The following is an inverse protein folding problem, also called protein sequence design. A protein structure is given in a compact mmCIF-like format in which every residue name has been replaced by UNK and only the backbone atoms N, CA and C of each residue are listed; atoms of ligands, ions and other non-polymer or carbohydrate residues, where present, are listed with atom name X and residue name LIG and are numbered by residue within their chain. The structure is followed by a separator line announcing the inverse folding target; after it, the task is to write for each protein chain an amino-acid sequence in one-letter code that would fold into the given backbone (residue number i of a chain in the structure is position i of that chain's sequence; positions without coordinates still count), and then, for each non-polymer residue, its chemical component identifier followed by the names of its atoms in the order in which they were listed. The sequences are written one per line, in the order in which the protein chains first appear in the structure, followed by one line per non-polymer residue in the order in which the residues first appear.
data_IF_440366584857
#
_entry.id   IF_440366584857
#
_cell.length_a   1.000
_cell.length_b   1.000
_cell.length_c   1.000
_cell.angle_alpha   90.00
_cell.angle_beta   90.00
_cell.angle_gamma   90.00
#
_symmetry.space_group_name_H-M   'P 1'
#
loop_
_entity.id
_entity.type
_entity.pdbx_description
1 polymer ?
#
# COMPACT_ATOMS: atom_id res chain seq x y z
N UNK A 1 42.06 41.55 -40.25
CA UNK A 1 40.70 40.80 -39.81
C UNK A 1 40.78 40.94 -38.27
N UNK A 2 39.04 40.69 -37.58
CA UNK A 2 39.35 40.64 -36.71
C UNK A 2 40.05 39.26 -35.90
N UNK A 3 40.74 39.44 -34.84
CA UNK A 3 40.81 37.87 -33.88
C UNK A 3 39.85 37.89 -33.24
N UNK A 4 39.08 36.01 -33.59
CA UNK A 4 38.49 35.65 -32.69
C UNK A 4 38.86 35.28 -31.24
N UNK A 5 38.84 36.15 -30.55
CA UNK A 5 39.43 35.65 -29.48
C UNK A 5 38.37 34.76 -28.61
N UNK A 6 39.08 33.87 -28.81
CA UNK A 6 38.83 32.25 -28.14
C UNK A 6 38.48 32.32 -26.52
N UNK A 7 36.87 32.35 -26.01
CA UNK A 7 36.94 32.91 -24.49
C UNK A 7 37.28 30.97 -24.07
N UNK A 8 38.63 31.40 -23.03
CA UNK A 8 38.76 30.18 -22.52
C UNK A 8 38.18 30.29 -21.18
N UNK A 9 37.42 29.29 -20.39
CA UNK A 9 36.81 29.19 -19.28
C UNK A 9 37.68 29.17 -18.22
N UNK A 10 37.53 29.53 -17.02
CA UNK A 10 38.14 29.98 -16.11
C UNK A 10 37.74 28.48 -15.20
N UNK A 11 39.21 28.21 -14.26
CA UNK A 11 38.66 26.90 -13.34
C UNK A 11 37.91 27.21 -12.27
N UNK A 12 37.65 28.34 -11.63
CA UNK A 12 37.10 29.40 -11.02
C UNK A 12 35.70 29.59 -11.28
N UNK A 13 35.66 30.20 -12.07
CA UNK A 13 34.20 30.12 -13.40
C UNK A 13 33.65 28.53 -12.77
N UNK A 14 34.12 27.38 -13.09
CA UNK A 14 33.47 26.18 -13.26
C UNK A 14 33.20 26.18 -11.70
N UNK A 15 34.11 26.40 -10.87
CA UNK A 15 34.20 25.75 -9.03
C UNK A 15 32.84 26.67 -8.52
N UNK A 16 32.51 27.97 -9.09
CA UNK A 16 31.67 28.38 -8.50
C UNK A 16 30.24 27.72 -8.97
N UNK A 17 30.66 27.38 -10.30
CA UNK A 17 28.42 26.95 -10.83
C UNK A 17 28.49 25.03 -10.35
N UNK A 18 29.02 24.74 -9.88
CA UNK A 18 28.74 23.26 -9.50
C UNK A 18 29.31 24.05 -7.76
N UNK A 19 29.64 24.63 -7.09
CA UNK A 19 29.20 25.09 -5.73
C UNK A 19 27.71 25.58 -5.77
N UNK A 20 27.20 26.21 -7.23
CA UNK A 20 25.57 26.75 -6.56
C UNK A 20 25.06 25.83 -7.18
N UNK A 21 25.17 24.97 -7.53
CA UNK A 21 23.97 23.54 -8.61
C UNK A 21 24.44 22.69 -6.85
N UNK A 22 25.24 22.78 -6.28
CA UNK A 22 25.36 21.83 -5.27
C UNK A 22 24.84 22.10 -3.81
N UNK A 23 24.47 23.39 -3.76
CA UNK A 23 23.70 24.22 -2.48
C UNK A 23 22.06 23.88 -3.44
N UNK A 24 22.08 23.95 -4.34
CA UNK A 24 20.38 24.01 -5.00
C UNK A 24 20.15 22.47 -4.76
N UNK A 25 20.63 21.37 -5.05
CA UNK A 25 20.14 20.03 -5.04
C UNK A 25 20.64 19.79 -3.91
N UNK A 26 21.40 20.73 -2.91
CA UNK A 26 21.03 19.47 -1.37
C UNK A 26 19.22 19.88 -0.56
N UNK A 27 19.32 21.82 -1.43
CA UNK A 27 17.72 22.07 -0.32
C UNK A 27 16.43 21.73 -1.30
N UNK A 28 16.76 21.06 -2.74
CA UNK A 28 15.57 20.13 -3.56
C UNK A 28 15.57 19.03 -3.84
N UNK A 29 16.51 18.35 -3.36
CA UNK A 29 16.18 16.70 -3.29
C UNK A 29 15.77 16.64 -2.16
N UNK A 30 15.46 16.52 -1.25
CA UNK A 30 14.85 16.00 -0.01
C UNK A 30 13.42 16.59 -0.30
N UNK A 31 12.90 17.73 -0.22
CA UNK A 31 11.74 17.76 -0.88
C UNK A 31 11.07 17.28 -1.87
N UNK A 32 11.78 17.47 -3.29
CA UNK A 32 11.53 16.59 -4.15
C UNK A 32 11.04 14.54 -3.69
N UNK A 33 11.74 14.24 -2.92
CA UNK A 33 11.63 12.66 -2.56
C UNK A 33 10.10 12.67 -1.73
N UNK A 34 9.85 14.01 -0.56
CA UNK A 34 9.29 14.16 0.04
C UNK A 34 8.00 14.29 -0.93
N UNK A 35 7.84 15.17 -1.94
CA UNK A 35 6.56 15.06 -3.12
C UNK A 35 6.42 13.89 -3.92
N UNK A 36 7.33 13.26 -3.75
CA UNK A 36 7.07 11.94 -4.65
C UNK A 36 6.53 11.08 -3.41
N UNK A 37 6.63 11.30 -2.33
CA UNK A 37 5.56 10.02 -1.22
C UNK A 37 4.55 10.42 -0.99
N UNK A 38 4.25 11.77 -1.28
CA UNK A 38 3.10 12.58 -1.23
C UNK A 38 1.92 11.89 -2.37
N UNK A 39 2.58 12.19 -3.31
CA UNK A 39 2.18 11.51 -4.86
C UNK A 39 1.85 10.21 -4.56
N UNK A 40 2.56 9.22 -4.17
CA UNK A 40 2.32 7.94 -4.14
C UNK A 40 1.36 7.57 -2.31
N UNK A 41 1.50 8.16 -2.09
CA UNK A 41 0.51 7.95 -0.98
C UNK A 41 -1.38 8.35 -1.63
N UNK A 42 -1.08 9.78 -2.13
CA UNK A 42 -2.84 10.01 -2.72
C UNK A 42 -2.76 9.10 -3.64
N UNK A 43 -1.78 8.58 -5.05
CA UNK A 43 -2.46 7.65 -5.52
C UNK A 43 -2.85 6.27 -4.99
N UNK A 44 -2.53 5.83 -3.64
CA UNK A 44 -2.82 4.66 -2.82
C UNK A 44 -4.06 4.70 -2.80
N UNK A 45 -4.37 5.96 -1.96
CA UNK A 45 -5.80 6.22 -1.18
C UNK A 45 -7.33 6.26 -2.35
N UNK A 46 -6.55 6.90 -3.68
CA UNK A 46 -7.45 6.92 -5.04
C UNK A 46 -7.45 5.74 -5.29
N UNK A 47 -6.23 4.85 -5.38
CA UNK A 47 -6.70 3.45 -6.02
C UNK A 47 -7.63 2.63 -5.03
N UNK A 48 -7.42 2.75 -3.37
CA UNK A 48 -8.27 2.05 -2.92
C UNK A 48 -9.63 2.21 -2.72
N UNK A 49 -10.11 3.88 -2.46
CA UNK A 49 -11.29 4.03 -3.26
C UNK A 49 -11.98 3.33 -4.32
N UNK A 50 -11.42 2.93 -5.23
CA UNK A 50 -11.89 2.34 -6.41
C UNK A 50 -12.02 1.33 -6.75
N UNK A 51 -11.45 0.62 -5.60
CA UNK A 51 -11.39 -0.70 -5.07
C UNK A 51 -13.11 -1.03 -4.61
N UNK A 52 -13.04 -0.39 -3.78
CA UNK A 52 -14.31 -0.12 -2.23
C UNK A 52 -15.09 0.48 -3.01
N UNK A 53 -15.23 1.36 -4.30
CA UNK A 53 -16.26 1.05 -5.21
C UNK A 53 -16.84 -0.30 -6.03
N UNK A 54 -16.12 -0.81 -6.49
CA UNK A 54 -15.66 -1.95 -7.35
C UNK A 54 -16.85 -3.05 -6.26
N UNK A 55 -15.83 -2.87 -4.78
CA UNK A 55 -16.30 -4.13 -3.77
C UNK A 55 -18.03 -3.77 -3.61
N UNK A 56 -18.51 -2.74 -3.24
CA UNK A 56 -19.70 -2.23 -3.26
C UNK A 56 -20.61 -2.78 -4.49
N UNK A 57 -20.49 -2.62 -5.79
CA UNK A 57 -21.17 -3.00 -7.38
C UNK A 57 -21.13 -4.47 -7.14
N UNK A 58 -19.76 -5.08 -6.49
CA UNK A 58 -19.89 -6.99 -6.60
C UNK A 58 -20.96 -7.27 -5.36
N UNK A 59 -21.11 -6.38 -4.15
CA UNK A 59 -21.46 -6.66 -3.29
C UNK A 59 -22.98 -6.51 -3.40
N UNK A 60 -23.70 -5.60 -3.94
CA UNK A 60 -24.49 -5.80 -4.39
C UNK A 60 -25.45 -6.69 -5.59
N UNK A 61 -24.56 -7.18 -6.46
CA UNK A 61 -24.75 -8.77 -7.01
C UNK A 61 -24.61 -9.63 -6.43
N UNK A 62 -24.16 -10.22 -5.17
CA UNK A 62 -23.23 -11.11 -4.64
C UNK A 62 -23.93 -11.41 -2.88
N UNK A 63 -24.73 -10.15 -2.80
CA UNK A 63 -24.85 -10.25 -1.24
C UNK A 63 -23.59 -10.50 -0.39
N UNK A 64 -22.41 -10.11 -0.92
CA UNK A 64 -21.36 -9.99 -0.24
C UNK A 64 -20.24 -9.77 -0.71
N UNK A 65 -18.93 -9.31 -0.24
CA UNK A 65 -17.40 -8.84 -0.59
C UNK A 65 -16.92 -9.39 -1.24
N UNK A 66 -16.17 -9.60 -2.02
CA UNK A 66 -15.38 -10.67 -2.77
C UNK A 66 -14.24 -11.26 -1.89
N UNK A 67 -14.22 -12.33 -2.07
CA UNK A 67 -13.15 -13.48 -1.20
C UNK A 67 -11.92 -12.67 -1.87
N UNK A 68 -10.69 -12.63 -1.30
CA UNK A 68 -9.29 -12.72 -1.80
C UNK A 68 -9.06 -13.83 -1.48
N UNK A 69 -8.49 -14.66 -2.95
CA UNK A 69 -8.16 -15.84 -3.11
C UNK A 69 -6.95 -15.56 -3.67
N UNK A 70 -5.70 -16.39 -3.13
CA UNK A 70 -4.34 -16.07 -4.58
C UNK A 70 -4.64 -17.90 -4.52
N UNK A 71 -4.62 -18.16 -5.74
CA UNK A 71 -4.69 -19.79 -6.46
C UNK A 71 -3.41 -20.20 -6.63
N UNK A 72 -2.26 -19.29 -6.05
CA UNK A 72 -0.47 -19.72 -6.31
C UNK A 72 0.12 -19.61 -5.79
N UNK A 73 -0.18 -19.84 -3.97
CA UNK A 73 1.01 -19.60 -3.75
C UNK A 73 0.86 -20.66 -2.40
N UNK A 74 2.29 -21.19 -1.71
CA UNK A 74 2.16 -22.16 -1.30
C UNK A 74 0.92 -22.73 0.05
N UNK A 75 1.18 -23.75 0.55
CA UNK A 75 0.39 -23.82 2.06
C UNK A 75 0.55 -23.00 2.87
N UNK A 76 1.64 -22.19 3.49
CA UNK A 76 1.62 -21.22 4.43
C UNK A 76 1.56 -19.90 3.38
N UNK A 77 0.94 -19.84 2.66
CA UNK A 77 0.27 -18.27 2.23
C UNK A 77 -1.40 -18.22 2.17
N UNK A 78 -1.70 -20.14 2.06
CA UNK A 78 -3.22 -20.28 1.94
C UNK A 78 -3.58 -19.53 2.92
N UNK A 79 -2.77 -18.67 4.19
CA UNK A 79 -3.60 -18.26 5.42
C UNK A 79 -3.17 -16.61 5.33
N UNK A 80 -2.85 -16.61 4.28
CA UNK A 80 -1.93 -14.56 4.70
C UNK A 80 -3.71 -13.83 4.06
N UNK A 81 -4.08 -12.92 4.30
CA UNK A 81 -4.51 -11.74 3.94
C UNK A 81 -4.55 -11.41 2.52
N UNK A 82 -5.51 -11.71 1.72
CA UNK A 82 -6.04 -12.10 0.69
C UNK A 82 -5.29 -11.19 -0.57
N UNK A 83 -4.82 -10.91 -1.57
CA UNK A 83 -4.93 -9.94 -2.29
C UNK A 83 -5.74 -10.09 -3.27
N UNK A 84 -6.12 -8.56 -3.52
CA UNK A 84 -7.57 -8.38 -4.74
C UNK A 84 -8.31 -9.51 -5.36
N UNK A 85 -9.14 -9.88 -5.38
CA UNK A 85 -9.81 -10.81 -6.23
C UNK A 85 -9.71 -10.92 -7.54
N UNK A 86 -9.53 -11.82 -8.61
CA UNK A 86 -9.82 -11.96 -10.29
C UNK A 86 -10.99 -11.59 -10.56
N UNK A 87 -11.97 -12.07 -9.24
CA UNK A 87 -13.27 -11.54 -8.82
C UNK A 87 -14.29 -10.35 -9.35
N UNK A 88 -13.07 -9.41 -9.28
CA UNK A 88 -13.39 -8.01 -9.88
C UNK A 88 -13.29 -7.84 -11.38
N UNK A 89 -12.59 -8.42 -12.03
CA UNK A 89 -12.30 -8.32 -13.53
C UNK A 89 -12.61 -9.51 -14.03
N UNK A 90 -13.25 -10.67 -13.77
CA UNK A 90 -13.69 -12.13 -14.00
C UNK A 90 -14.33 -12.74 -13.57
N UNK A 91 -15.92 -13.26 -13.80
CA UNK A 91 -15.93 -13.67 -15.58
C UNK A 91 -16.80 -12.29 -15.82
N UNK A 92 -17.40 -11.42 -14.80
CA UNK A 92 -18.04 -10.11 -14.94
C UNK A 92 -16.91 -9.26 -14.30
N UNK A 93 -16.61 -7.86 -15.04
CA UNK A 93 -15.84 -6.53 -14.69
C UNK A 93 -16.19 -5.63 -14.03
N UNK A 94 -16.33 -5.88 -12.56
CA UNK A 94 -16.54 -4.54 -11.49
C UNK A 94 -15.58 -3.52 -11.85
N UNK A 95 -14.41 -3.63 -11.99
CA UNK A 95 -13.43 -2.93 -12.85
C UNK A 95 -12.32 -3.17 -13.84
N UNK A 96 -12.02 -2.27 -14.50
CA UNK A 96 -11.20 -2.70 -15.86
C UNK A 96 -9.98 -3.52 -15.39
N UNK A 97 -8.82 -2.95 -14.34
CA UNK A 97 -7.95 -3.44 -14.08
C UNK A 97 -7.60 -3.30 -12.39
N UNK A 98 -6.83 -4.55 -12.27
CA UNK A 98 -6.55 -4.21 -11.06
C UNK A 98 -5.55 -3.31 -10.53
N UNK A 99 -5.13 -2.51 -9.67
CA UNK A 99 -4.24 -1.45 -9.30
C UNK A 99 -3.36 -2.34 -8.76
N UNK A 100 -1.92 -1.43 -8.90
CA UNK A 100 -0.99 -1.98 -8.49
C UNK A 100 -0.12 -1.03 -6.83
N UNK A 101 -0.21 -1.62 -6.06
CA UNK A 101 -0.18 -1.13 -4.54
C UNK A 101 1.63 -0.38 -4.90
N UNK A 102 2.00 0.65 -5.02
CA UNK A 102 3.30 1.06 -5.31
C UNK A 102 4.13 1.35 -3.87
N UNK A 103 3.43 0.79 -3.06
CA UNK A 103 4.63 0.28 -1.87
C UNK A 103 4.38 -1.42 -1.12
N UNK A 104 3.95 -1.85 -2.33
CA UNK A 104 3.86 -3.42 -1.80
C UNK A 104 5.02 -4.12 -3.20
N UNK A 105 5.97 -3.55 -3.62
CA UNK A 105 6.96 -3.70 -4.67
C UNK A 105 8.49 -4.57 -4.10
N UNK A 106 8.66 -4.52 -2.31
CA UNK A 106 9.61 -4.64 -1.82
C UNK A 106 9.39 -4.08 -0.58
N UNK A 107 8.10 -4.61 0.00
CA UNK A 107 7.87 -4.92 1.51
C UNK A 107 8.40 -6.06 2.36
N UNK A 108 8.46 -5.70 3.83
CA UNK A 108 8.55 -7.12 4.43
C UNK A 108 7.19 -7.32 5.59
N UNK A 109 7.00 -8.61 5.58
CA UNK A 109 6.37 -9.09 6.31
C UNK A 109 6.34 -9.36 8.39
N UNK A 110 6.00 -8.40 8.80
CA UNK A 110 6.46 -8.73 10.57
C UNK A 110 6.75 -10.03 10.51
N UNK A 111 8.17 -10.75 11.49
CA UNK A 111 8.25 -11.56 11.78
C UNK A 111 9.21 -12.53 10.83
N UNK A 112 9.59 -12.26 9.42
CA UNK A 112 9.71 -13.30 8.34
C UNK A 112 11.61 -12.53 8.56
N UNK A 113 12.63 -13.32 9.06
CA UNK A 113 13.82 -12.76 8.39
C UNK A 113 14.53 -12.50 7.30
N UNK A 114 13.45 -12.92 5.90
CA UNK A 114 13.96 -12.74 4.76
C UNK A 114 13.16 -12.48 3.89
N UNK A 115 11.61 -11.80 3.87
CA UNK A 115 11.30 -11.46 3.57
C UNK A 115 11.40 -10.19 2.87
N UNK A 116 12.50 -9.75 2.01
CA UNK A 116 12.64 -8.87 0.88
C UNK A 116 12.52 -9.85 -0.29
N UNK A 117 10.51 -9.75 -0.44
CA UNK A 117 10.17 -10.48 -2.00
C UNK A 117 10.17 -8.74 -2.87
N UNK A 118 11.47 -9.23 -3.48
CA UNK A 118 11.87 -8.01 -4.22
C UNK A 118 10.78 -8.48 -5.67
N UNK A 119 9.39 -7.79 -5.29
CA UNK A 119 8.27 -8.87 -6.22
C UNK A 119 8.45 -7.86 -7.57
N UNK A 120 8.13 -8.45 -8.62
CA UNK A 120 8.08 -7.87 -10.08
C UNK A 120 6.44 -7.60 -10.26
N UNK A 121 6.88 -6.38 -10.78
CA UNK A 121 5.29 -5.32 -11.37
C UNK A 121 4.28 -6.14 -11.87
N UNK A 122 4.40 -7.41 -11.97
CA UNK A 122 3.86 -8.73 -12.54
C UNK A 122 3.18 -9.52 -11.45
N UNK A 123 3.35 -9.29 -10.26
CA UNK A 123 3.72 -10.25 -9.09
C UNK A 123 2.41 -9.93 -8.43
N UNK A 124 0.88 -11.32 -8.12
CA UNK A 124 -0.40 -10.48 -7.37
C UNK A 124 0.44 -10.72 -6.15
N UNK A 125 1.43 -10.72 -5.49
CA UNK A 125 1.66 -10.08 -4.38
C UNK A 125 2.30 -8.67 -4.26
N UNK A 126 1.95 -7.86 -5.67
CA UNK A 126 1.90 -6.45 -5.76
C UNK A 126 0.68 -5.56 -5.51
N UNK A 127 -0.07 -6.73 -5.63
CA UNK A 127 -1.47 -5.86 -5.10
C UNK A 127 -2.03 -5.59 -3.83
N UNK A 128 -3.13 -4.75 -3.98
CA UNK A 128 -3.78 -4.35 -2.21
C UNK A 128 -4.25 -5.86 -1.93
N UNK A 129 -3.72 -5.82 -0.46
CA UNK A 129 -4.28 -6.98 0.66
C UNK A 129 -5.82 -6.36 0.87
N UNK A 130 -6.82 -7.27 0.87
CA UNK A 130 -8.28 -7.54 1.18
C UNK A 130 -8.39 -8.59 2.07
N UNK A 131 -9.26 -7.73 3.25
CA UNK A 131 -10.27 -8.73 3.75
C UNK A 131 -11.40 -8.17 4.15
N UNK A 132 -11.96 -9.52 4.41
CA UNK A 132 -13.74 -8.79 4.60
C UNK A 132 -14.47 -9.50 6.25
N UNK A 133 -14.93 -8.66 6.92
CA UNK A 133 -15.98 -9.50 8.15
C UNK A 133 -16.69 -10.92 7.96
N UNK A 134 -15.61 -11.81 7.52
CA UNK A 134 -16.53 -13.25 7.48
C UNK A 134 -15.56 -14.06 7.59
N UNK A 135 -15.41 -15.00 8.85
CA UNK A 135 -14.63 -16.08 9.07
C UNK A 135 -14.37 -17.10 8.07
N UNK A 136 -13.07 -17.83 7.93
CA UNK A 136 -13.09 -19.45 7.24
C UNK A 136 -13.75 -20.31 8.54
N UNK A 137 -14.45 -20.79 7.62
CA UNK A 137 -15.26 -21.83 8.47
C UNK A 137 -14.86 -23.29 8.43
N UNK A 138 -13.89 -23.15 7.28
CA UNK A 138 -13.68 -24.64 6.80
C UNK A 138 -12.85 -25.32 7.96
N UNK A 139 -12.36 -26.92 7.24
CA UNK A 139 -12.19 -27.67 8.55
C UNK A 139 -10.67 -27.62 8.93
N UNK A 140 -10.12 -26.75 8.88
CA UNK A 140 -8.95 -26.12 9.34
C UNK A 140 -9.03 -24.16 10.10
N UNK A 141 -10.37 -24.20 10.19
CA UNK A 141 -10.62 -22.73 11.02
C UNK A 141 -9.98 -22.67 11.94
N UNK A 142 -8.45 -22.13 12.50
CA UNK A 142 -7.95 -21.99 13.78
C UNK A 142 -8.73 -20.93 15.01
N UNK A 143 -9.62 -20.75 14.70
CA UNK A 143 -10.71 -19.98 15.89
C UNK A 143 -12.12 -20.27 15.71
N UNK A 144 -12.97 -20.06 16.39
CA UNK A 144 -14.60 -20.38 16.30
C UNK A 144 -15.26 -18.60 15.46
N UNK A 145 -16.54 -18.80 14.92
CA UNK A 145 -16.59 -17.75 14.29
C UNK A 145 -17.02 -16.44 15.23
N UNK A 146 -17.44 -16.86 16.05
CA UNK A 146 -17.27 -15.72 17.71
C UNK A 146 -15.73 -14.95 17.84
N UNK A 147 -14.70 -16.10 18.19
CA UNK A 147 -13.45 -15.55 18.49
C UNK A 147 -12.76 -14.78 17.11
N UNK A 148 -13.13 -15.39 15.79
CA UNK A 148 -12.43 -14.49 14.48
C UNK A 148 -13.62 -13.08 14.70
N UNK A 149 -14.65 -13.24 14.63
CA UNK A 149 -15.23 -11.76 14.88
C UNK A 149 -14.80 -10.89 15.74
N UNK A 150 -14.87 -11.28 17.04
CA UNK A 150 -13.98 -10.40 18.45
C UNK A 150 -12.56 -10.03 17.77
N UNK A 151 -11.85 -10.60 17.02
CA UNK A 151 -10.15 -10.34 16.54
C UNK A 151 -10.39 -9.15 15.51
N UNK A 152 -11.11 -9.18 14.92
CA UNK A 152 -12.17 -8.37 14.01
C UNK A 152 -12.22 -6.88 14.32
N UNK A 153 -12.94 -6.99 15.34
CA UNK A 153 -13.50 -5.81 15.85
C UNK A 153 -12.59 -5.22 16.71
N UNK A 154 -11.62 -5.99 17.33
CA UNK A 154 -10.70 -5.49 18.51
C UNK A 154 -8.72 -5.14 17.15
N UNK A 155 -9.26 -5.25 16.54
CA UNK A 155 -8.24 -4.67 15.21
C UNK A 155 -9.02 -3.69 14.37
N UNK A 156 -9.92 -3.39 14.24
CA UNK A 156 -10.59 -2.62 13.72
C UNK A 156 -10.72 -0.87 14.39
N UNK A 157 -11.14 -1.29 15.53
CA UNK A 157 -10.73 -0.42 17.01
C UNK A 157 -9.79 0.24 17.29
N UNK A 158 -8.78 -0.28 17.30
CA UNK A 158 -7.25 0.08 16.97
C UNK A 158 -6.49 0.84 16.04
N UNK A 159 -6.91 0.45 15.12
CA UNK A 159 -6.98 1.23 13.58
C UNK A 159 -7.90 2.85 13.46
N UNK A 160 -8.83 2.80 14.27
CA UNK A 160 -9.74 3.60 14.49
C UNK A 160 -10.90 3.73 12.79
N UNK A 161 -10.54 2.50 12.59
CA UNK A 161 -11.68 2.22 11.40
C UNK A 161 -12.87 1.28 11.89
N UNK A 162 -14.25 1.48 10.79
CA UNK A 162 -14.74 0.34 11.33
C UNK A 162 -15.30 -0.29 9.46
N UNK A 163 -15.38 -1.36 9.93
CA UNK A 163 -16.61 -2.20 8.03
C UNK A 163 -16.80 -3.22 7.86
N UNK A 164 -17.16 -3.85 7.21
CA UNK A 164 -17.94 -4.80 6.52
C UNK A 164 -15.72 -5.65 5.48
N UNK A 165 -15.27 -4.35 5.24
CA UNK A 165 -14.23 -5.12 4.42
C UNK A 165 -12.64 -3.86 4.90
N UNK A 166 -11.36 -4.67 4.49
CA UNK A 166 -10.66 -4.01 5.02
C UNK A 166 -9.72 -3.89 3.43
N UNK A 167 -9.10 -2.73 2.74
CA UNK A 167 -7.75 -2.69 2.11
C UNK A 167 -6.76 -2.15 2.62
N UNK A 168 -5.50 -3.01 2.66
CA UNK A 168 -4.36 -2.81 3.63
C UNK A 168 -3.25 -2.28 2.16
N UNK A 169 -1.85 -1.22 2.87
CA UNK A 169 -0.83 -1.42 1.94
C UNK A 169 -0.12 -1.05 2.95
N UNK A 170 0.94 -1.16 3.07
CA UNK A 170 1.94 -1.08 3.49
C UNK A 170 2.72 -0.02 3.94
N UNK A 171 2.49 0.44 3.29
CA UNK A 171 2.50 2.65 2.91
C UNK A 171 4.01 2.73 2.97
N UNK A 172 4.56 4.00 3.27
CA UNK A 172 5.76 4.27 2.90
C UNK A 172 6.84 3.76 3.39
N UNK A 173 7.15 3.02 4.47
CA UNK A 173 8.22 2.50 5.43
C UNK A 173 7.91 1.24 4.75
N UNK A 174 7.00 0.47 3.84
CA UNK A 174 7.07 -0.49 3.87
C UNK A 174 7.22 -1.87 4.74
N UNK A 175 6.66 -1.68 5.55
CA UNK A 175 6.44 -2.32 6.57
C UNK A 175 5.01 -2.88 6.92
N UNK A 176 4.57 -4.16 6.60
CA UNK A 176 3.13 -4.70 7.02
C UNK A 176 3.04 -4.48 8.51
N UNK A 177 1.98 -3.58 9.08
CA UNK A 177 1.91 -4.01 10.67
C UNK A 177 0.30 -3.82 10.90
N UNK A 178 -0.73 -3.63 10.19
CA UNK A 178 -1.80 -4.60 10.30
C UNK A 178 -2.13 -6.26 10.91
N UNK A 179 -1.24 -6.54 10.87
CA UNK A 179 -1.40 -7.95 10.97
C UNK A 179 -1.98 -8.26 12.73
N UNK A 180 -3.08 -9.01 12.66
CA UNK A 180 -3.44 -9.01 14.35
C UNK A 180 -3.19 -9.15 15.16
N UNK A 181 -1.87 -10.05 14.84
CA UNK A 181 -0.91 -10.19 16.36
C UNK A 181 0.20 -8.80 16.75
N UNK A 182 0.08 -8.11 15.87
CA UNK A 182 1.00 -7.02 15.99
C UNK A 182 1.00 -5.76 16.71
N UNK A 183 -0.37 -5.29 16.83
CA UNK A 183 -0.46 -3.98 17.25
C UNK A 183 -0.44 -2.95 15.51
N UNK A 184 -1.94 -2.79 15.20
CA UNK A 184 -1.80 -2.21 13.82
C UNK A 184 -1.65 -0.95 14.53
N UNK A 185 -0.64 -0.56 13.76
CA UNK A 185 -0.34 1.00 13.52
C UNK A 185 -0.62 1.72 11.77
N UNK A 186 -2.13 2.10 12.21
CA UNK A 186 -2.89 3.00 11.05
C UNK A 186 -1.90 4.31 10.83
N UNK A 187 -1.70 4.55 9.16
CA UNK A 187 -1.08 5.34 8.64
C UNK A 187 -1.03 6.74 9.28
N UNK A 188 -0.85 7.84 10.08
CA UNK A 188 -0.68 9.15 10.32
C UNK A 188 -0.42 9.91 9.13
N UNK A 189 -1.54 10.85 8.62
CA UNK A 189 -0.88 11.81 7.94
C UNK A 189 -0.24 13.09 8.30
N UNK A 190 -0.72 13.53 9.93
CA UNK A 190 -0.43 14.69 10.31
C UNK A 190 0.85 14.32 11.10
N UNK A 191 2.21 13.69 11.14
CA UNK A 191 3.20 13.27 11.70
C UNK A 191 4.15 13.43 10.23
N UNK A 192 3.68 13.68 9.24
CA UNK A 192 4.22 13.70 8.43
C UNK A 192 4.49 12.89 7.15
N UNK A 193 5.14 12.95 6.24
CA UNK A 193 5.57 11.71 5.15
C UNK A 193 5.94 10.30 5.42
N UNK A 194 6.12 10.95 6.57
CA UNK A 194 7.35 8.91 7.61
C UNK A 194 6.25 8.49 8.36
N UNK A 195 5.33 7.64 8.05
CA UNK A 195 4.63 7.29 8.74
C UNK A 195 4.93 5.32 9.37
N UNK A 196 5.35 4.82 10.46
CA UNK A 196 5.51 3.43 10.68
C UNK A 196 4.06 2.61 10.22
N UNK A 197 3.36 2.86 9.81
CA UNK A 197 2.42 1.97 9.82
C UNK A 197 1.15 2.03 8.40
N UNK A 198 0.52 1.39 8.03
CA UNK A 198 -0.44 1.18 7.11
C UNK A 198 -1.55 1.75 6.79
N UNK A 199 -1.45 2.16 5.25
CA UNK A 199 -2.82 2.71 4.69
C UNK A 199 -3.92 2.08 4.86
N UNK A 200 -4.78 2.19 5.71
CA UNK A 200 -5.94 1.43 5.55
C UNK A 200 -7.45 2.05 5.06
N UNK A 201 -7.69 0.89 4.39
CA UNK A 201 -9.16 1.86 3.87
C UNK A 201 -10.25 1.15 3.95
N UNK A 202 -11.50 0.94 4.09
CA UNK A 202 -12.55 0.11 4.80
C UNK A 202 -13.83 1.12 4.27
N UNK A 203 -15.33 0.61 4.09
CA UNK A 203 -16.49 1.20 3.85
C UNK A 203 -16.30 2.56 4.46
N UNK A 204 -16.30 2.49 5.71
CA UNK A 204 -16.29 3.69 6.53
C UNK A 204 -14.96 4.73 6.19
N UNK A 205 -14.12 4.47 5.20
CA UNK A 205 -13.31 5.42 4.68
C UNK A 205 -11.52 5.01 4.99
N UNK A 206 -10.75 6.16 5.05
CA UNK A 206 -9.42 5.90 5.23
C UNK A 206 -9.07 5.61 6.63
N UNK A 207 -8.37 5.04 7.38
CA UNK A 207 -7.72 5.21 8.64
C UNK A 207 -6.83 6.13 8.35
N UNK A 208 -6.90 7.04 9.54
CA UNK A 208 -5.67 7.71 10.20
C UNK A 208 -6.71 9.34 9.60
N UNK A 209 -7.70 9.59 8.55
CA UNK A 209 -8.05 10.80 7.89
C UNK A 209 -9.22 10.51 8.58
N UNK A 210 -9.44 11.61 10.25
CA UNK A 210 -10.47 11.89 11.07
C UNK A 210 -10.70 13.70 10.82
#
# INVERSE_FOLDING_TARGET
MPKNQRRAFTLIELLIVVAIIGILAAIAVPNFMNAQTRAKVARVAADMRNIGVAFGAYAADHNDFPLGIVTFLSPREAHSWGFLPERLTTPIAYMSFLPIDEFNLGYRIYGQQDATGSTKAGDAHTRYRTARRKPYTGPNAGSTPEQWLAGWKSMLARTGIDGNFIITSPGPDKVEDILPAYNPHPYDMSNGLLSSGDIVYSDGGLSGVR
#
